data_IF_757130422606
#
_entry.id   IF_757130422606
#
_cell.length_a   1.000
_cell.length_b   1.000
_cell.length_c   1.000
_cell.angle_alpha   90.00
_cell.angle_beta   90.00
_cell.angle_gamma   90.00
#
_symmetry.space_group_name_H-M   'P 1'
#
loop_
_entity.id
_entity.type
_entity.pdbx_description
1 polymer ?
#
# COMPACT_ATOMS: atom_id res chain seq x y z
N UNK A 1 22.61 7.29 -17.72
CA UNK A 1 22.10 7.42 -18.39
C UNK A 1 21.11 8.69 -18.18
N UNK A 2 20.88 10.08 -18.25
CA UNK A 2 20.19 10.43 -17.36
C UNK A 2 18.54 10.87 -17.65
N UNK A 3 17.67 10.33 -16.71
CA UNK A 3 16.22 10.71 -16.85
C UNK A 3 15.99 11.99 -16.95
N UNK A 4 15.20 12.60 -18.03
CA UNK A 4 14.60 13.64 -18.52
C UNK A 4 13.41 13.84 -17.99
N UNK A 5 12.93 14.49 -16.67
CA UNK A 5 11.56 14.79 -16.75
C UNK A 5 10.61 15.32 -17.65
N UNK A 6 9.80 14.32 -17.64
CA UNK A 6 8.53 14.87 -18.38
C UNK A 6 7.38 14.92 -17.92
N UNK A 7 6.83 16.27 -18.20
CA UNK A 7 5.15 16.37 -17.53
C UNK A 7 4.55 17.18 -19.04
N UNK A 8 3.53 16.08 -19.01
CA UNK A 8 2.58 16.68 -20.02
C UNK A 8 0.98 17.06 -19.09
N UNK A 9 1.29 18.21 -19.95
CA UNK A 9 0.21 19.45 -19.02
C UNK A 9 -0.86 18.65 -18.93
N UNK A 10 -1.74 18.47 -20.11
CA UNK A 10 -2.64 17.65 -20.20
C UNK A 10 -3.49 15.82 -19.49
N UNK A 11 -2.02 15.55 -18.80
CA UNK A 11 -1.96 14.37 -17.98
C UNK A 11 -2.16 14.77 -16.10
N UNK A 12 -1.79 15.92 -16.21
CA UNK A 12 -1.70 16.37 -14.67
C UNK A 12 -2.86 15.98 -14.34
N UNK A 13 -3.00 15.27 -12.86
CA UNK A 13 -4.42 15.77 -12.05
C UNK A 13 -3.88 16.53 -10.51
N UNK A 14 -4.73 16.98 -10.33
CA UNK A 14 -4.87 17.94 -8.63
C UNK A 14 -4.87 16.51 -7.90
N UNK A 15 -3.86 16.17 -6.76
CA UNK A 15 -4.54 15.26 -5.61
C UNK A 15 -5.62 14.97 -5.22
N UNK A 16 -6.51 14.37 -5.10
CA UNK A 16 -7.26 14.67 -3.82
C UNK A 16 -7.23 13.34 -2.68
N UNK A 17 -7.79 13.93 -1.59
CA UNK A 17 -7.52 13.54 -0.19
C UNK A 17 -9.22 12.66 0.30
N UNK A 18 -8.86 11.87 0.52
CA UNK A 18 -9.95 10.89 0.95
C UNK A 18 -9.49 10.30 2.71
N UNK A 19 -10.32 9.58 3.13
CA UNK A 19 -9.87 8.74 4.20
C UNK A 19 -10.21 7.20 4.69
N UNK A 20 -9.21 6.61 4.97
CA UNK A 20 -9.02 5.41 5.10
C UNK A 20 -9.38 5.22 6.94
N UNK A 21 -10.38 3.71 7.08
CA UNK A 21 -10.39 3.59 8.68
C UNK A 21 -9.01 3.18 8.83
N UNK A 22 -8.40 3.82 10.39
CA UNK A 22 -7.46 3.06 10.66
C UNK A 22 -7.26 1.92 11.67
N UNK A 23 -6.81 1.26 11.41
CA UNK A 23 -7.28 -0.92 12.29
C UNK A 23 -6.50 -0.63 13.54
N UNK A 24 -6.91 0.41 14.14
CA UNK A 24 -6.06 0.30 15.39
C UNK A 24 -6.31 -0.63 16.61
N UNK A 25 -5.74 -2.10 16.83
CA UNK A 25 -6.22 -2.74 17.39
C UNK A 25 -6.73 -2.68 18.78
N UNK A 26 -6.50 -1.33 19.60
CA UNK A 26 -7.20 -1.14 20.69
C UNK A 26 -8.19 0.41 21.14
N UNK A 27 -8.48 0.27 19.61
CA UNK A 27 -9.15 2.00 19.63
C UNK A 27 -10.74 1.95 19.85
N UNK A 28 -11.21 2.04 21.29
CA UNK A 28 -12.26 2.52 21.37
C UNK A 28 -13.39 3.71 20.70
N UNK A 29 -12.35 4.49 19.86
CA UNK A 29 -12.76 5.66 19.13
C UNK A 29 -12.16 5.41 17.65
N UNK A 30 -13.19 5.68 16.43
CA UNK A 30 -13.73 4.97 15.12
C UNK A 30 -12.11 6.56 14.55
N UNK A 31 -11.34 5.75 14.43
CA UNK A 31 -9.63 6.53 13.91
C UNK A 31 -9.77 6.42 12.43
N UNK A 32 -9.35 7.94 11.45
CA UNK A 32 -9.62 7.68 10.55
C UNK A 32 -7.76 8.03 10.06
N UNK A 33 -7.71 7.89 8.86
CA UNK A 33 -6.23 8.00 8.25
C UNK A 33 -6.59 8.65 7.15
N UNK A 34 -5.58 9.65 6.79
CA UNK A 34 -5.60 10.69 5.61
C UNK A 34 -5.04 10.08 4.91
N UNK A 35 -5.19 10.17 3.31
CA UNK A 35 -4.74 9.14 2.18
C UNK A 35 -5.07 9.80 1.21
N UNK A 36 -4.21 10.32 0.48
CA UNK A 36 -4.19 11.21 -1.24
C UNK A 36 -3.82 10.10 -2.16
N UNK A 37 -4.28 10.24 -3.44
CA UNK A 37 -4.10 9.79 -4.39
C UNK A 37 -3.25 11.28 -5.41
N UNK A 38 -2.52 10.70 -5.74
CA UNK A 38 -1.78 11.60 -6.38
C UNK A 38 -0.66 11.58 -7.49
N UNK A 39 -0.90 9.58 -8.14
CA UNK A 39 0.13 9.67 -9.22
C UNK A 39 -0.38 10.18 -10.36
N UNK A 40 -0.68 10.79 -10.87
CA UNK A 40 -0.75 12.13 -12.00
C UNK A 40 -0.74 13.45 -11.64
N UNK A 41 -0.08 13.64 -10.73
CA UNK A 41 0.38 15.29 -9.92
C UNK A 41 1.87 15.52 -10.31
N UNK A 42 2.07 16.36 -10.79
CA UNK A 42 3.33 17.36 -10.91
C UNK A 42 4.28 17.34 -10.06
N UNK A 43 3.17 17.90 -8.54
CA UNK A 43 4.17 17.37 -7.30
C UNK A 43 4.54 15.77 -6.96
N UNK A 44 3.67 15.01 -7.58
CA UNK A 44 4.30 13.29 -7.33
C UNK A 44 5.29 12.84 -8.35
N UNK A 45 5.75 13.37 -9.79
CA UNK A 45 6.57 13.46 -10.18
C UNK A 45 8.20 13.94 -9.91
N UNK A 46 8.04 15.35 -9.27
CA UNK A 46 8.74 15.67 -8.41
C UNK A 46 9.42 15.03 -7.40
N UNK A 47 8.25 14.25 -6.74
CA UNK A 47 8.84 13.69 -5.49
C UNK A 47 9.44 12.33 -5.71
N UNK A 48 9.15 12.13 -6.70
CA UNK A 48 9.88 10.49 -6.71
C UNK A 48 11.43 11.12 -7.66
N UNK A 49 11.75 11.92 -8.34
CA UNK A 49 12.77 12.45 -9.18
C UNK A 49 13.45 12.82 -7.52
N UNK A 50 13.18 13.63 -6.75
CA UNK A 50 14.29 14.23 -5.33
C UNK A 50 14.34 13.18 -4.93
N UNK A 51 13.38 11.98 -5.01
CA UNK A 51 13.29 10.72 -3.78
C UNK A 51 14.68 10.04 -4.50
N UNK A 52 14.37 9.82 -5.49
CA UNK A 52 15.56 8.56 -6.29
C UNK A 52 17.15 9.43 -6.81
N UNK A 53 16.91 10.80 -6.14
CA UNK A 53 17.88 11.60 -6.46
C UNK A 53 18.94 11.56 -5.16
N UNK A 54 18.02 11.25 -3.85
CA UNK A 54 18.59 11.59 -2.74
C UNK A 54 18.84 10.40 -1.54
N UNK A 55 18.12 9.58 -1.89
CA UNK A 55 17.76 8.14 -1.07
C UNK A 55 19.10 7.43 -0.96
N UNK A 56 20.09 7.39 -2.20
CA UNK A 56 21.02 6.78 -2.01
C UNK A 56 22.44 7.45 -0.87
N UNK A 57 22.27 8.62 -1.34
CA UNK A 57 23.13 9.53 -0.21
C UNK A 57 22.79 9.51 0.85
N UNK A 58 21.23 9.13 1.20
CA UNK A 58 20.59 9.06 3.00
C UNK A 58 20.65 7.89 3.51
N UNK A 59 20.44 7.12 2.73
CA UNK A 59 20.76 5.80 3.11
C UNK A 59 22.32 5.03 3.95
N UNK A 60 23.19 5.78 2.42
CA UNK A 60 24.68 5.47 3.33
C UNK A 60 25.15 6.29 4.57
N UNK A 61 24.60 7.19 4.92
CA UNK A 61 24.66 7.92 6.07
C UNK A 61 23.61 7.27 7.27
N UNK A 62 22.90 6.34 6.70
CA UNK A 62 21.95 5.52 7.93
C UNK A 62 22.16 4.55 8.10
N UNK A 63 22.85 3.37 7.20
CA UNK A 63 23.12 2.58 7.20
C UNK A 63 23.58 1.70 8.46
N UNK A 64 24.85 2.60 9.03
CA UNK A 64 25.55 2.25 10.39
C UNK A 64 24.40 2.37 11.91
N UNK A 65 23.58 3.14 11.21
CA UNK A 65 22.71 3.85 12.96
C UNK A 65 21.21 2.64 12.41
N UNK A 66 21.14 2.10 11.23
CA UNK A 66 19.68 1.77 10.63
C UNK A 66 19.87 0.05 11.39
N UNK A 67 18.67 -0.75 12.30
CA UNK A 67 18.21 -2.10 12.31
C UNK A 67 17.49 -2.55 10.81
N UNK A 68 17.84 -3.57 9.95
CA UNK A 68 17.33 -3.38 9.16
C UNK A 68 16.56 -4.94 9.11
N UNK A 69 16.61 -5.54 9.99
CA UNK A 69 15.72 -6.35 10.86
C UNK A 69 16.65 -7.33 11.98
N UNK A 70 15.88 -8.31 12.81
CA UNK A 70 16.05 -8.71 14.03
C UNK A 70 17.49 -9.63 13.95
N UNK A 71 17.57 -9.94 12.81
CA UNK A 71 19.23 -10.61 12.94
C UNK A 71 20.52 -9.80 12.86
N UNK A 72 20.34 -8.66 12.06
CA UNK A 72 20.82 -7.13 11.75
C UNK A 72 21.32 -6.59 13.71
N UNK A 73 20.09 -6.30 14.06
CA UNK A 73 20.04 -6.15 15.25
C UNK A 73 21.27 -6.95 16.55
N UNK A 74 20.54 -7.80 16.54
CA UNK A 74 21.59 -9.21 17.01
C UNK A 74 23.02 -8.84 16.63
N UNK A 75 23.42 -8.87 15.39
CA UNK A 75 24.83 -9.00 15.12
C UNK A 75 25.38 -7.74 15.08
N UNK A 76 24.99 -6.34 15.09
CA UNK A 76 25.52 -5.04 15.69
C UNK A 76 25.33 -4.95 17.39
N UNK A 77 24.82 -5.92 17.80
CA UNK A 77 24.73 -5.82 19.77
C UNK A 77 25.60 -6.98 19.82
N UNK A 78 26.05 -7.92 19.38
CA UNK A 78 27.50 -8.29 19.15
C UNK A 78 28.60 -8.19 19.27
N UNK A 79 28.41 -7.18 17.73
CA UNK A 79 29.87 -6.47 18.13
C UNK A 79 29.54 -5.27 18.67
N UNK A 80 28.97 -4.74 19.33
CA UNK A 80 29.42 -4.26 20.21
C UNK A 80 29.64 -4.76 21.84
N UNK A 81 29.16 -5.71 21.60
CA UNK A 81 29.59 -6.93 23.28
C UNK A 81 30.68 -7.42 23.37
N UNK A 82 31.42 -7.33 22.40
CA UNK A 82 32.29 -8.12 21.70
C UNK A 82 33.99 -6.70 21.86
N UNK A 83 33.11 -5.37 22.00
CA UNK A 83 34.36 -4.52 21.84
C UNK A 83 34.97 -4.35 23.22
N UNK A 84 36.31 -4.05 23.94
CA UNK A 84 37.04 -4.45 24.93
C UNK A 84 36.32 -3.49 26.14
N UNK A 85 35.72 -2.81 26.00
CA UNK A 85 35.12 -1.94 26.87
C UNK A 85 34.15 -2.38 27.66
N UNK A 86 33.53 -3.45 27.36
CA UNK A 86 32.32 -4.24 27.91
C UNK A 86 31.16 -3.90 28.59
N UNK A 87 30.82 -3.11 27.96
CA UNK A 87 29.45 -1.90 28.10
C UNK A 87 28.11 -3.03 28.65
N UNK A 88 27.85 -4.19 28.18
CA UNK A 88 26.68 -4.46 28.86
C UNK A 88 26.96 -5.13 29.79
N UNK A 89 25.96 -4.79 30.99
CA UNK A 89 26.21 -5.34 32.61
C UNK A 89 24.99 -5.59 32.81
N UNK A 90 25.15 -6.30 33.78
CA UNK A 90 23.44 -6.71 34.20
C UNK A 90 22.62 -5.62 34.61
N UNK A 91 22.92 -4.71 34.92
CA UNK A 91 22.28 -3.19 35.02
C UNK A 91 21.55 -2.45 33.87
N UNK A 92 21.74 -2.65 32.55
CA UNK A 92 21.74 -2.10 31.30
C UNK A 92 20.30 -2.25 30.57
N UNK A 93 19.94 -1.06 30.91
CA UNK A 93 18.06 -0.65 30.30
C UNK A 93 17.95 -0.61 28.89
N UNK A 94 17.48 -1.32 28.14
CA UNK A 94 16.79 -1.02 26.93
C UNK A 94 15.62 -0.40 26.46
N UNK A 95 15.96 0.88 26.27
CA UNK A 95 14.76 1.66 25.80
C UNK A 95 14.12 1.99 24.47
N UNK A 96 12.99 1.80 24.25
CA UNK A 96 12.37 2.33 22.94
C UNK A 96 11.68 3.44 23.33
N UNK A 97 12.02 4.28 22.13
CA UNK A 97 10.84 5.23 21.73
C UNK A 97 10.18 5.15 20.74
N UNK A 98 8.92 5.42 20.47
CA UNK A 98 8.19 5.46 19.31
C UNK A 98 7.55 7.11 19.16
N UNK A 99 7.71 7.39 17.62
CA UNK A 99 7.09 8.59 17.61
C UNK A 99 5.94 8.56 16.72
N UNK A 100 4.84 9.45 17.11
CA UNK A 100 4.09 8.88 16.27
C UNK A 100 3.31 10.52 15.74
N UNK A 101 2.37 9.97 14.17
CA UNK A 101 2.22 11.60 13.63
C UNK A 101 3.35 12.29 13.00
N UNK A 102 4.34 11.60 13.63
CA UNK A 102 5.97 12.38 12.36
C UNK A 102 5.30 13.30 11.14
N UNK A 103 5.27 12.84 9.98
CA UNK A 103 4.98 13.09 9.10
C UNK A 103 3.94 14.52 9.00
N UNK A 104 3.11 14.63 9.90
CA UNK A 104 2.21 15.40 10.37
C UNK A 104 2.61 16.73 10.98
N UNK A 105 3.42 16.33 11.35
CA UNK A 105 3.83 17.49 12.49
C UNK A 105 4.81 18.54 12.57
N UNK A 106 5.97 18.28 11.35
CA UNK A 106 6.84 18.76 11.00
C UNK A 106 6.60 20.30 10.14
N UNK A 107 6.67 21.31 10.86
CA UNK A 107 6.30 22.38 9.66
C UNK A 107 7.87 22.66 8.35
N UNK A 108 7.43 22.95 7.51
CA UNK A 108 8.29 23.18 6.26
C UNK A 108 9.44 23.44 6.70
N UNK A 109 9.51 24.70 7.27
CA UNK A 109 10.84 25.36 7.14
C UNK A 109 11.85 24.59 8.02
N UNK A 110 11.64 24.20 9.09
CA UNK A 110 12.34 22.89 9.98
C UNK A 110 12.52 22.33 9.24
N UNK A 111 11.73 21.16 7.69
CA UNK A 111 11.94 20.45 7.13
C UNK A 111 13.01 20.60 6.02
N UNK A 112 13.22 22.01 5.86
CA UNK A 112 14.12 22.69 4.79
C UNK A 112 15.56 23.01 5.39
N UNK A 113 15.19 23.82 6.65
CA UNK A 113 16.41 23.65 7.26
C UNK A 113 17.31 22.43 7.79
N UNK A 114 16.56 20.98 7.89
CA UNK A 114 17.45 19.93 8.74
C UNK A 114 18.10 19.37 7.18
N UNK A 115 17.04 20.04 6.05
CA UNK A 115 18.00 19.27 4.64
C UNK A 115 18.41 20.35 4.01
N UNK A 116 19.07 21.75 4.05
CA UNK A 116 20.31 22.20 3.98
C UNK A 116 21.35 22.28 5.03
N UNK A 117 21.29 21.87 6.38
CA UNK A 117 22.44 21.57 6.90
C UNK A 117 23.15 19.76 6.60
N UNK A 118 21.60 19.28 5.98
CA UNK A 118 22.44 17.88 5.43
C UNK A 118 22.56 17.82 3.90
N UNK A 119 22.31 19.26 3.20
CA UNK A 119 22.89 19.45 1.98
C UNK A 119 24.71 19.97 2.19
N UNK A 120 24.74 20.86 3.01
CA UNK A 120 26.22 21.42 3.64
C UNK A 120 27.15 20.69 4.34
N UNK A 121 27.01 19.43 4.19
CA UNK A 121 27.44 18.37 5.28
C UNK A 121 28.90 18.58 4.04
N UNK A 122 30.18 18.50 4.85
CA UNK A 122 31.58 18.74 4.65
C UNK A 122 31.68 17.71 3.83
N UNK A 123 31.40 16.77 3.47
CA UNK A 123 31.70 15.51 2.48
C UNK A 123 31.30 15.17 1.31
N UNK A 124 30.14 15.89 1.18
CA UNK A 124 29.04 16.28 0.02
C UNK A 124 29.78 16.92 -1.16
N UNK A 125 29.40 16.51 -2.67
CA UNK A 125 29.89 16.70 -3.56
C UNK A 125 28.75 17.96 -3.73
N UNK A 126 29.27 18.94 -4.59
CA UNK A 126 28.60 20.33 -4.86
C UNK A 126 27.58 20.18 -5.73
N UNK A 127 27.37 18.63 -6.54
CA UNK A 127 26.04 18.29 -7.39
C UNK A 127 25.74 16.40 -6.97
N UNK A 128 24.67 16.27 -7.12
CA UNK A 128 24.18 14.95 -7.11
C UNK A 128 23.57 14.93 -8.21
N UNK A 129 24.37 13.94 -9.14
CA UNK A 129 23.54 13.42 -10.47
C UNK A 129 24.04 14.44 -11.53
N UNK A 130 24.66 15.97 -11.22
CA UNK A 130 24.90 16.37 -12.15
C UNK A 130 23.94 17.89 -11.83
N UNK A 131 23.48 17.74 -10.96
CA UNK A 131 22.32 18.87 -10.48
C UNK A 131 22.89 19.28 -8.99
N UNK A 132 23.20 20.53 -9.16
CA UNK A 132 23.62 21.49 -8.24
C UNK A 132 23.00 21.68 -6.77
N UNK A 133 23.28 21.18 -5.59
CA UNK A 133 22.91 21.10 -4.44
C UNK A 133 21.45 22.36 -4.46
N UNK A 134 22.27 23.81 -4.57
CA UNK A 134 21.12 24.80 -4.29
C UNK A 134 19.62 24.24 -5.54
N UNK A 135 19.98 23.81 -6.60
CA UNK A 135 19.06 23.65 -7.54
C UNK A 135 17.95 22.13 -6.54
N UNK A 136 18.36 21.32 -6.03
CA UNK A 136 18.09 20.32 -5.39
C UNK A 136 17.25 20.71 -4.34
N UNK A 137 17.72 21.65 -3.44
CA UNK A 137 16.91 22.73 -2.65
C UNK A 137 16.09 23.31 -2.66
N UNK A 138 15.63 24.18 -3.99
CA UNK A 138 15.19 24.93 -4.44
C UNK A 138 13.91 24.16 -5.12
N UNK A 139 14.19 22.82 -5.29
CA UNK A 139 13.43 21.86 -5.77
C UNK A 139 12.94 21.11 -4.85
N UNK A 140 12.85 20.66 -3.85
CA UNK A 140 12.12 20.43 -2.74
C UNK A 140 11.55 21.56 -1.92
N UNK A 141 11.68 22.83 -1.90
CA UNK A 141 10.95 24.31 -1.20
C UNK A 141 9.67 24.27 -2.00
N UNK A 142 10.01 23.60 -3.43
CA UNK A 142 8.98 24.07 -4.46
C UNK A 142 7.93 22.71 -4.34
N UNK A 143 8.16 21.62 -3.86
CA UNK A 143 7.59 20.11 -3.47
C UNK A 143 6.91 20.79 -2.17
N UNK A 144 7.31 21.17 -0.60
CA UNK A 144 7.09 21.29 0.43
C UNK A 144 6.03 22.72 0.10
N UNK A 145 6.37 23.64 -0.78
CA UNK A 145 5.26 24.81 -0.50
C UNK A 145 4.10 24.57 -1.21
N UNK A 146 3.88 23.65 -1.97
CA UNK A 146 2.92 23.28 -3.33
C UNK A 146 2.78 22.47 -3.67
N UNK A 147 2.57 21.65 -2.40
CA UNK A 147 1.85 20.38 -2.19
C UNK A 147 0.17 20.86 -1.59
N UNK A 148 -0.89 20.58 -3.23
CA UNK A 148 -1.71 21.19 -2.78
C UNK A 148 -2.91 19.70 -3.50
N UNK A 149 -3.65 19.63 -2.76
CA UNK A 149 -4.75 18.53 -3.04
C UNK A 149 -6.60 19.02 -3.11
N UNK A 150 -7.30 18.12 -3.78
CA UNK A 150 -8.37 19.13 -4.01
C UNK A 150 -9.53 17.68 -2.34
N UNK A 151 -10.13 18.40 -1.76
CA UNK A 151 -11.02 17.66 -0.57
C UNK A 151 -12.78 18.76 -0.87
N UNK A 152 -13.84 18.35 -0.29
CA UNK A 152 -14.79 18.39 0.05
C UNK A 152 -15.27 19.91 -0.97
N UNK A 153 -14.87 19.88 -2.35
CA UNK A 153 -14.90 20.92 -3.33
C UNK A 153 -13.83 21.94 -3.28
N UNK A 154 -13.25 21.74 -2.51
CA UNK A 154 -12.34 22.70 -2.07
C UNK A 154 -10.43 22.58 -2.11
N UNK A 155 -9.96 23.57 -2.54
CA UNK A 155 -8.45 23.19 -2.66
C UNK A 155 -7.69 23.81 -1.75
N UNK A 156 -6.99 22.30 -1.21
CA UNK A 156 -6.33 23.17 0.40
C UNK A 156 -4.68 22.74 -0.12
N UNK A 157 -3.62 23.46 1.36
CA UNK A 157 -2.60 22.91 0.48
C UNK A 157 -2.12 22.32 2.28
N UNK A 158 -1.04 21.79 1.82
CA UNK A 158 -0.39 21.22 3.36
C UNK A 158 0.20 22.52 3.63
N UNK A 159 0.32 22.65 5.08
CA UNK A 159 0.97 24.30 5.76
C UNK A 159 1.91 23.43 6.61
N UNK A 160 2.25 22.25 6.82
CA UNK A 160 2.69 21.34 7.50
C UNK A 160 3.03 20.10 7.29
N UNK A 161 4.37 19.23 7.65
CA UNK A 161 4.39 18.32 6.89
C UNK A 161 4.22 17.79 5.52
N UNK A 162 4.17 16.59 4.87
CA UNK A 162 3.76 15.87 4.08
C UNK A 162 2.99 14.58 3.61
N UNK A 163 2.30 14.40 2.78
CA UNK A 163 1.29 12.98 2.41
C UNK A 163 2.95 11.71 2.80
N UNK A 164 2.39 10.85 3.43
CA UNK A 164 3.23 9.71 3.91
C UNK A 164 3.61 8.71 2.71
N UNK A 165 2.42 8.59 1.84
CA UNK A 165 2.97 8.12 0.96
C UNK A 165 3.71 8.44 -0.14
N UNK A 166 3.97 9.41 -0.56
CA UNK A 166 5.27 9.99 -0.97
C UNK A 166 6.58 9.93 -0.70
N UNK A 167 7.29 9.22 -1.53
CA UNK A 167 8.45 8.58 -1.08
C UNK A 167 9.22 9.58 -0.50
N UNK A 168 10.09 10.99 -0.54
CA UNK A 168 10.70 12.11 -0.71
C UNK A 168 10.24 12.44 0.58
N UNK A 169 8.86 12.43 1.63
CA UNK A 169 8.45 12.47 2.67
C UNK A 169 9.24 11.54 3.51
N UNK A 170 9.59 10.64 3.28
CA UNK A 170 10.28 9.17 4.23
C UNK A 170 11.48 10.09 4.18
N UNK A 171 12.20 9.81 3.00
CA UNK A 171 13.87 10.77 2.77
C UNK A 171 13.77 11.81 3.26
N UNK A 172 13.21 12.96 3.43
CA UNK A 172 13.30 13.97 4.10
C UNK A 172 12.95 13.74 5.65
N UNK A 173 12.14 12.79 5.86
CA UNK A 173 11.63 12.75 7.72
C UNK A 173 12.88 12.18 8.00
N UNK A 174 13.78 10.91 7.55
CA UNK A 174 14.83 10.36 7.70
C UNK A 174 16.15 11.56 8.08
N UNK A 175 16.36 12.84 6.88
CA UNK A 175 17.37 13.34 6.80
C UNK A 175 16.88 14.14 8.58
N UNK A 176 15.83 15.02 8.70
CA UNK A 176 15.11 15.18 9.57
C UNK A 176 15.78 14.59 10.80
N UNK A 177 15.11 13.17 11.15
CA UNK A 177 15.81 13.00 12.42
C UNK A 177 17.19 12.55 12.27
N UNK A 178 17.92 12.06 11.58
CA UNK A 178 19.58 12.14 11.62
C UNK A 178 20.40 13.31 11.28
N UNK A 179 19.41 14.86 11.40
CA UNK A 179 19.70 15.54 12.52
C UNK A 179 19.69 16.02 13.50
N UNK A 180 18.27 15.48 13.94
CA UNK A 180 18.04 15.16 15.50
C UNK A 180 19.17 14.63 16.27
N UNK A 181 19.60 13.18 15.67
CA UNK A 181 20.32 12.18 16.01
C UNK A 181 21.49 12.84 16.36
N UNK A 182 22.06 13.57 15.36
CA UNK A 182 23.39 14.60 15.55
C UNK A 182 23.42 15.61 16.26
N UNK A 183 21.85 15.53 16.96
CA UNK A 183 22.80 16.59 17.72
C UNK A 183 22.05 16.04 19.16
N UNK A 184 20.85 15.13 19.37
CA UNK A 184 21.04 14.57 20.70
C UNK A 184 22.21 13.64 21.12
N UNK A 185 22.95 12.85 19.97
CA UNK A 185 23.84 11.37 20.30
C UNK A 185 25.11 12.29 20.10
N UNK A 186 25.45 13.44 20.31
CA UNK A 186 27.17 14.14 20.12
C UNK A 186 27.16 14.21 21.45
N UNK A 187 26.66 13.95 22.63
CA UNK A 187 26.86 13.66 23.74
C UNK A 187 27.28 11.90 23.90
N UNK A 188 26.33 10.81 23.50
CA UNK A 188 26.50 10.16 23.70
C UNK A 188 27.38 8.89 22.53
N UNK A 189 27.54 9.83 21.82
CA UNK A 189 28.62 8.65 20.72
C UNK A 189 30.32 8.96 21.41
N UNK A 190 30.34 10.18 22.32
CA UNK A 190 31.55 10.03 23.22
C UNK A 190 31.72 9.17 23.97
N UNK A 191 30.04 8.57 24.75
CA UNK A 191 30.28 7.61 25.68
C UNK A 191 30.59 6.39 25.02
N UNK A 192 30.45 6.22 23.45
CA UNK A 192 30.37 4.74 22.87
C UNK A 192 28.96 4.28 23.14
N UNK A 193 28.22 4.17 23.54
CA UNK A 193 26.58 3.77 23.66
C UNK A 193 25.97 2.78 22.29
N UNK A 194 25.20 1.96 22.88
CA UNK A 194 24.51 1.22 21.77
C UNK A 194 23.49 1.59 21.39
N UNK A 195 23.15 2.30 19.94
CA UNK A 195 21.82 2.52 20.17
C UNK A 195 21.84 2.49 17.89
N UNK A 196 20.78 2.59 17.68
CA UNK A 196 19.76 2.52 16.38
C UNK A 196 18.39 2.61 16.15
N UNK A 197 18.25 2.54 15.01
CA UNK A 197 17.05 2.88 14.52
C UNK A 197 15.95 1.92 14.38
N UNK A 198 14.95 1.59 14.35
CA UNK A 198 14.17 -0.07 13.89
C UNK A 198 13.21 1.09 12.51
N UNK A 199 13.81 0.76 11.45
CA UNK A 199 12.51 1.42 10.28
C UNK A 199 11.25 0.37 10.61
N UNK A 200 10.06 0.28 11.31
CA UNK A 200 9.18 -0.27 11.12
C UNK A 200 8.07 0.03 9.58
N UNK A 201 8.57 -0.90 8.98
CA UNK A 201 7.77 -1.06 7.56
C UNK A 201 6.63 -1.99 7.82
N UNK A 202 5.62 -1.54 8.61
CA UNK A 202 4.92 -2.56 8.77
C UNK A 202 3.93 -2.87 7.76
N UNK A 203 4.36 -3.40 6.61
CA UNK A 203 4.01 -4.26 5.77
C UNK A 203 2.34 -4.80 6.33
N UNK A 204 2.01 -5.04 7.16
CA UNK A 204 0.88 -5.52 7.79
C UNK A 204 -0.32 -4.67 8.31
N UNK A 205 0.41 -2.99 7.92
CA UNK A 205 -0.53 -1.99 7.65
C UNK A 205 -0.90 -1.50 6.44
N UNK A 206 0.22 -2.06 5.32
CA UNK A 206 -0.24 -1.69 4.33
C UNK A 206 -1.10 -2.93 4.16
N UNK A 207 -2.26 -2.98 4.71
CA UNK A 207 -3.31 -3.27 3.76
C UNK A 207 -3.07 -2.82 2.57
N UNK A 208 -3.15 -3.26 1.43
CA UNK A 208 -3.34 -3.26 -0.19
C UNK A 208 -4.90 -3.12 0.18
N UNK A 209 -4.73 -1.93 0.38
CA UNK A 209 -6.29 -1.21 -0.37
C UNK A 209 -6.06 -0.69 -1.35
N UNK A 210 -7.12 -1.48 -2.40
CA UNK A 210 -7.45 -0.62 -3.30
C UNK A 210 -8.21 0.27 -3.09
N UNK A 211 -7.70 1.20 -3.87
CA UNK A 211 -8.51 2.87 -4.12
C UNK A 211 -9.53 2.25 -4.51
N UNK A 212 -10.93 2.98 -3.95
CA UNK A 212 -12.11 3.35 -4.36
C UNK A 212 -11.91 4.26 -5.45
N UNK A 213 -12.72 3.75 -6.79
CA UNK A 213 -12.66 4.38 -7.97
C UNK A 213 -11.63 5.34 -8.34
N UNK A 214 -10.70 4.77 -9.05
CA UNK A 214 -10.02 5.64 -9.29
C UNK A 214 -9.50 5.36 -10.91
N UNK A 215 -9.89 6.21 -11.94
CA UNK A 215 -9.84 5.92 -13.48
C UNK A 215 -8.67 4.94 -13.83
N UNK A 216 -9.18 3.45 -14.34
CA UNK A 216 -7.52 2.99 -14.35
C UNK A 216 -7.46 1.45 -13.77
N UNK A 217 -8.16 1.15 -12.64
CA UNK A 217 -8.41 -0.04 -11.71
C UNK A 217 -9.50 -0.83 -12.39
N UNK A 218 -8.91 -2.00 -12.62
CA UNK A 218 -10.14 -3.07 -12.80
C UNK A 218 -10.74 -3.38 -12.12
N UNK A 219 -12.45 -3.76 -13.03
CA UNK A 219 -13.59 -4.04 -12.24
C UNK A 219 -13.61 -4.90 -11.45
N UNK A 220 -12.22 -5.94 -11.67
CA UNK A 220 -12.35 -7.50 -10.87
C UNK A 220 -11.64 -6.38 -9.44
N UNK A 221 -10.47 -5.69 -9.23
CA UNK A 221 -9.99 -5.37 -8.16
C UNK A 221 -10.88 -4.49 -7.25
N UNK A 222 -12.24 -3.68 -8.05
CA UNK A 222 -13.37 -3.33 -7.48
C UNK A 222 -14.05 -4.19 -6.46
N UNK A 223 -14.81 -5.48 -7.50
CA UNK A 223 -15.49 -5.94 -6.74
C UNK A 223 -14.93 -7.11 -5.66
N UNK A 224 -13.45 -7.12 -5.75
CA UNK A 224 -13.17 -7.36 -4.59
C UNK A 224 -12.81 -6.86 -3.36
N UNK A 225 -12.87 -5.36 -3.08
CA UNK A 225 -13.10 -4.53 -2.17
C UNK A 225 -14.42 -4.91 -1.28
N UNK A 226 -15.48 -4.49 -1.78
CA UNK A 226 -16.66 -4.06 -1.24
C UNK A 226 -16.94 -5.95 -0.77
N UNK A 227 -16.73 -6.94 -1.24
CA UNK A 227 -16.34 -8.37 -0.94
C UNK A 227 -16.02 -8.24 0.70
N UNK A 228 -14.69 -8.25 0.16
CA UNK A 228 -13.80 -7.94 1.58
C UNK A 228 -13.98 -7.35 2.75
N UNK A 229 -14.78 -6.06 2.20
CA UNK A 229 -14.50 -5.44 3.61
C UNK A 229 -16.49 -5.66 4.16
N UNK A 230 -17.18 -6.44 3.21
CA UNK A 230 -18.54 -7.12 4.21
C UNK A 230 -18.02 -8.41 4.80
N UNK A 231 -16.87 -9.23 4.18
CA UNK A 231 -16.40 -10.05 4.74
C UNK A 231 -16.01 -9.75 6.30
N UNK A 232 -15.14 -9.05 6.33
CA UNK A 232 -14.58 -8.05 7.51
C UNK A 232 -15.76 -7.64 8.73
N UNK A 233 -16.77 -7.09 7.98
CA UNK A 233 -17.84 -6.52 8.91
C UNK A 233 -18.23 -7.48 9.53
N UNK A 234 -18.81 -8.95 8.49
CA UNK A 234 -19.37 -9.99 9.89
C UNK A 234 -18.73 -10.43 10.93
N UNK A 235 -17.24 -10.78 10.68
CA UNK A 235 -16.23 -11.32 11.16
C UNK A 235 -16.16 -10.02 12.84
N UNK A 236 -16.09 -8.90 12.36
CA UNK A 236 -15.84 -7.66 14.18
C UNK A 236 -17.64 -7.75 14.62
N UNK A 237 -18.57 -7.40 13.81
CA UNK A 237 -19.43 -7.78 14.36
C UNK A 237 -20.51 -8.55 15.22
N UNK A 238 -20.73 -8.60 16.31
CA UNK A 238 -21.15 -9.52 16.88
C UNK A 238 -22.96 -9.52 16.73
N UNK A 239 -23.47 -8.09 16.51
CA UNK A 239 -24.43 -8.09 16.37
C UNK A 239 -25.27 -7.93 15.47
N UNK A 240 -26.94 -8.60 14.65
CA UNK A 240 -27.14 -7.86 12.77
C UNK A 240 -27.17 -6.55 12.86
N UNK A 241 -27.22 -5.92 13.60
CA UNK A 241 -27.50 -4.25 13.95
C UNK A 241 -26.24 -3.47 13.80
N UNK A 242 -24.98 -4.26 14.49
CA UNK A 242 -23.80 -3.60 14.01
C UNK A 242 -23.04 -3.49 12.59
N UNK A 243 -23.57 -4.81 12.03
CA UNK A 243 -23.41 -5.41 11.03
C UNK A 243 -24.14 -4.61 9.55
N UNK A 244 -25.34 -4.43 10.19
CA UNK A 244 -26.42 -3.26 9.24
C UNK A 244 -25.56 -1.93 9.30
N UNK A 245 -25.18 -1.23 10.06
CA UNK A 245 -24.79 0.01 10.59
C UNK A 245 -23.28 -0.04 9.70
N UNK A 246 -22.51 -0.95 9.42
CA UNK A 246 -20.87 -1.02 8.93
C UNK A 246 -21.41 -1.14 7.65
N UNK A 247 -22.23 -2.12 7.00
CA UNK A 247 -22.54 -2.29 5.65
C UNK A 247 -23.74 -0.85 5.07
N UNK A 248 -24.09 0.08 5.80
CA UNK A 248 -24.71 0.93 5.29
C UNK A 248 -23.53 2.01 4.74
N UNK A 249 -22.95 1.55 6.00
CA UNK A 249 -21.30 2.60 6.37
C UNK A 249 -20.55 2.51 4.26
N UNK A 250 -20.55 1.00 4.68
CA UNK A 250 -19.58 0.82 3.12
C UNK A 250 -20.53 1.46 1.98
N UNK A 251 -21.82 1.29 1.82
CA UNK A 251 -22.59 1.45 0.63
C UNK A 251 -22.57 2.82 0.58
N UNK A 252 -23.05 3.27 1.83
CA UNK A 252 -22.36 5.23 1.25
C UNK A 252 -21.09 5.79 1.08
N UNK A 253 -20.21 5.23 1.83
CA UNK A 253 -18.91 5.17 1.52
C UNK A 253 -18.21 4.40 -0.42
N UNK A 254 -19.12 3.34 -1.11
CA UNK A 254 -18.82 3.45 -2.23
C UNK A 254 -19.68 4.91 -3.10
N UNK A 255 -21.14 5.00 -3.09
CA UNK A 255 -21.77 5.86 -3.48
C UNK A 255 -20.85 7.31 -3.34
N UNK A 256 -20.22 7.76 -2.70
CA UNK A 256 -19.41 9.18 -2.18
C UNK A 256 -18.23 8.70 -3.05
N UNK A 257 -17.44 7.38 -2.95
CA UNK A 257 -16.65 7.38 -4.66
C UNK A 257 -16.27 6.95 -5.78
N UNK A 258 -18.25 7.47 -5.97
CA UNK A 258 -18.44 7.34 -7.30
C UNK A 258 -18.48 6.39 -7.75
N UNK A 259 -19.39 5.26 -7.05
CA UNK A 259 -19.53 4.19 -7.43
C UNK A 259 -21.13 4.32 -7.73
N UNK A 260 -21.43 3.41 -9.08
CA UNK A 260 -22.90 3.40 -9.36
C UNK A 260 -23.92 2.53 -8.29
N UNK A 261 -24.65 3.30 -7.97
CA UNK A 261 -25.90 2.39 -6.97
C UNK A 261 -25.78 0.46 -7.51
N UNK A 262 -26.54 0.42 -8.59
CA UNK A 262 -26.31 -0.87 -9.57
C UNK A 262 -24.94 -1.58 -9.40
N UNK A 263 -23.85 -1.14 -9.24
CA UNK A 263 -22.61 -1.85 -9.22
C UNK A 263 -23.26 -2.55 -7.32
N UNK A 264 -22.80 -1.91 -6.34
CA UNK A 264 -22.76 -1.69 -4.90
C UNK A 264 -24.63 -2.70 -4.70
N UNK A 265 -25.40 -2.53 -5.44
CA UNK A 265 -26.53 -3.55 -5.21
C UNK A 265 -26.60 -4.98 -5.91
N UNK A 266 -25.77 -5.16 -6.48
CA UNK A 266 -25.50 -6.01 -7.05
C UNK A 266 -24.42 -7.60 -6.58
N UNK A 267 -23.16 -6.35 -5.88
CA UNK A 267 -22.30 -7.18 -4.93
C UNK A 267 -22.61 -7.49 -3.67
N UNK A 268 -23.71 -6.42 -3.01
CA UNK A 268 -24.37 -6.71 -1.89
C UNK A 268 -24.97 -8.04 -2.05
N UNK A 269 -25.99 -8.39 -3.00
CA UNK A 269 -26.99 -9.28 -3.42
C UNK A 269 -25.95 -11.09 -3.75
N UNK A 270 -24.71 -10.73 -4.58
CA UNK A 270 -24.44 -11.73 -4.64
C UNK A 270 -23.49 -12.03 -3.10
N UNK A 271 -22.76 -11.24 -2.79
CA UNK A 271 -22.35 -11.47 -1.16
C UNK A 271 -23.42 -12.17 -0.22
N UNK A 272 -24.90 -11.47 0.40
CA UNK A 272 -26.09 -12.16 0.63
C UNK A 272 -25.94 -13.88 -0.16
N UNK A 273 -26.52 -14.16 -1.58
CA UNK A 273 -26.84 -14.92 -1.90
C UNK A 273 -25.94 -16.06 -1.80
N UNK A 274 -24.17 -15.56 -1.94
CA UNK A 274 -23.47 -16.69 -2.02
C UNK A 274 -23.18 -17.41 -0.41
N UNK A 275 -23.60 -16.61 0.53
CA UNK A 275 -23.27 -16.97 2.13
C UNK A 275 -25.04 -17.26 2.74
N UNK A 276 -26.29 -17.78 1.24
CA UNK A 276 -27.09 -18.37 1.68
C UNK A 276 -28.32 -17.24 2.98
N UNK A 277 -28.18 -16.18 3.03
CA UNK A 277 -28.15 -15.15 4.15
C UNK A 277 -28.99 -13.86 3.64
N UNK A 278 -29.75 -13.91 2.53
CA UNK A 278 -30.49 -13.19 1.08
C UNK A 278 -31.35 -12.53 2.07
N UNK A 279 -32.32 -13.25 3.03
CA UNK A 279 -33.41 -12.99 3.76
C UNK A 279 -32.72 -11.61 5.14
N UNK A 280 -31.65 -11.03 4.77
CA UNK A 280 -31.21 -10.71 5.59
C UNK A 280 -31.09 -8.92 5.27
N UNK A 281 -31.78 -9.08 3.78
CA UNK A 281 -31.68 -7.42 3.04
C UNK A 281 -32.92 -7.18 3.39
N UNK A 282 -34.17 -7.91 3.93
CA UNK A 282 -35.47 -7.31 4.44
C UNK A 282 -35.38 -7.13 5.74
N UNK A 283 -35.30 -8.04 6.61
CA UNK A 283 -35.03 -8.32 7.83
C UNK A 283 -33.89 -8.70 8.48
N UNK A 284 -33.87 -7.45 9.68
CA UNK A 284 -33.08 -7.75 10.73
C UNK A 284 -33.16 -8.63 11.36
N UNK A 285 -32.74 -10.11 11.35
CA UNK A 285 -32.78 -11.30 12.25
C UNK A 285 -31.57 -11.72 12.59
N UNK A 286 -31.49 -11.49 14.26
CA UNK A 286 -29.64 -12.34 14.58
C UNK A 286 -29.79 -13.32 14.42
N UNK A 287 -30.30 -14.38 14.38
CA UNK A 287 -29.99 -15.82 14.01
C UNK A 287 -30.13 -16.50 12.81
N UNK A 288 -30.83 -15.40 11.99
CA UNK A 288 -30.23 -15.78 10.51
C UNK A 288 -28.57 -15.20 10.54
N UNK A 289 -27.90 -14.02 10.89
CA UNK A 289 -27.15 -13.40 10.94
C UNK A 289 -26.04 -13.90 11.76
N UNK A 290 -26.06 -15.01 12.65
CA UNK A 290 -25.23 -15.79 13.00
C UNK A 290 -25.02 -17.26 12.18
N UNK A 291 -25.65 -17.57 11.60
CA UNK A 291 -26.06 -18.42 10.74
C UNK A 291 -25.25 -18.37 9.60
N UNK A 292 -25.03 -16.65 9.15
CA UNK A 292 -24.28 -16.13 8.18
C UNK A 292 -22.69 -15.89 8.71
N UNK A 293 -22.28 -15.73 9.94
CA UNK A 293 -21.10 -15.65 10.38
C UNK A 293 -21.09 -17.26 10.63
N UNK A 294 -21.30 -17.90 10.95
CA UNK A 294 -20.51 -19.02 10.91
C UNK A 294 -20.19 -19.85 10.15
N UNK A 295 -21.42 -19.77 8.97
CA UNK A 295 -20.50 -20.03 7.37
C UNK A 295 -19.64 -19.37 6.80
N UNK A 296 -19.64 -17.92 7.35
CA UNK A 296 -18.20 -17.12 6.66
C UNK A 296 -17.29 -17.55 7.05
N UNK A 297 -16.77 -18.53 8.80
CA UNK A 297 -16.07 -18.13 9.35
C UNK A 297 -15.22 -20.05 8.61
N UNK A 298 -16.21 -20.70 8.62
CA UNK A 298 -16.18 -22.10 8.12
C UNK A 298 -15.31 -21.82 6.30
N UNK A 299 -15.67 -20.86 6.00
CA UNK A 299 -15.40 -20.77 4.58
C UNK A 299 -14.22 -20.08 4.62
N UNK A 300 -13.37 -19.02 6.04
CA UNK A 300 -12.25 -18.58 5.92
C UNK A 300 -11.23 -19.49 6.18
N UNK A 301 -11.84 -20.71 6.90
CA UNK A 301 -11.08 -21.53 7.25
C UNK A 301 -10.84 -22.48 6.41
N UNK A 302 -11.62 -22.84 5.70
CA UNK A 302 -11.44 -23.47 4.31
C UNK A 302 -10.57 -23.08 3.55
N UNK A 303 -10.63 -21.71 2.93
CA UNK A 303 -9.38 -20.93 1.99
C UNK A 303 -8.24 -20.98 2.91
N UNK A 304 -7.99 -20.78 3.95
CA UNK A 304 -6.96 -21.05 4.56
C UNK A 304 -6.40 -22.27 4.48
N UNK A 305 -6.95 -23.70 5.03
CA UNK A 305 -6.62 -24.61 4.81
C UNK A 305 -5.93 -24.82 2.75
N UNK A 306 -7.23 -24.66 2.25
CA UNK A 306 -6.62 -24.59 0.38
C UNK A 306 -5.46 -23.67 0.74
N UNK A 307 -4.83 -22.60 0.91
CA UNK A 307 -3.90 -21.97 1.11
C UNK A 307 -2.67 -22.53 1.33
N UNK A 308 -2.83 -22.98 2.54
CA UNK A 308 -1.67 -23.97 3.21
C UNK A 308 -1.22 -25.41 2.18
N UNK A 309 -2.17 -25.94 1.84
CA UNK A 309 -2.12 -27.25 1.01
C UNK A 309 -1.58 -26.72 -0.37
N UNK A 310 -1.87 -25.59 -1.01
CA UNK A 310 -1.07 -25.18 -2.07
C UNK A 310 0.39 -24.52 -1.74
N UNK A 311 0.95 -24.21 -0.46
CA UNK A 311 2.17 -23.50 -0.58
C UNK A 311 2.60 -25.07 -0.37
N UNK A 312 2.65 -26.02 0.34
CA UNK A 312 3.13 -27.33 0.57
C UNK A 312 3.34 -28.10 -0.73
N UNK A 313 2.42 -27.42 -1.66
CA UNK A 313 2.73 -28.47 -3.23
C UNK A 313 3.42 -27.63 -3.85
N UNK A 314 3.56 -26.09 -3.89
CA UNK A 314 4.88 -25.05 -4.53
C UNK A 314 6.03 -25.38 -3.37
N UNK A 315 6.28 -25.84 -2.25
CA UNK A 315 7.72 -25.75 -1.42
C UNK A 315 7.51 -27.17 -2.46
N UNK A 316 7.12 -28.07 -2.07
CA UNK A 316 7.03 -29.66 -3.08
C UNK A 316 7.72 -29.71 -4.31
N UNK A 317 7.56 -28.44 -5.12
CA UNK A 317 7.87 -28.44 -6.59
C UNK A 317 6.70 -29.63 -7.52
N UNK A 318 5.28 -29.45 -6.67
CA UNK A 318 4.56 -30.54 -7.34
C UNK A 318 3.11 -29.49 -8.03
N UNK A 319 3.46 -28.14 -7.79
CA UNK A 319 2.37 -26.66 -8.95
C UNK A 319 3.26 -26.18 -9.69
N UNK A 320 2.80 -26.04 -10.37
CA UNK A 320 3.33 -25.22 -11.61
C UNK A 320 1.97 -24.05 -11.23
N UNK A 321 2.52 -23.09 -11.61
CA UNK A 321 1.97 -21.57 -11.72
C UNK A 321 1.96 -20.58 -13.25
N UNK A 322 1.14 -20.94 -13.84
CA UNK A 322 1.29 -20.35 -14.99
C UNK A 322 0.59 -19.18 -15.30
N UNK A 323 0.74 -17.86 -15.29
CA UNK A 323 0.64 -16.55 -15.67
C UNK A 323 0.23 -16.05 -16.88
N UNK A 324 -0.91 -15.94 -17.57
CA UNK A 324 -0.56 -15.87 -19.23
C UNK A 324 -1.93 -14.17 -19.34
N UNK A 325 -1.43 -13.35 -20.10
CA UNK A 325 -2.29 -12.41 -20.47
C UNK A 325 -3.64 -12.95 -21.43
N UNK A 326 -5.05 -12.40 -21.02
CA UNK A 326 -6.22 -13.09 -21.51
C UNK A 326 -6.81 -11.98 -21.56
N UNK A 327 -6.52 -11.24 -23.18
CA UNK A 327 -7.46 -9.98 -23.71
C UNK A 327 -9.09 -9.99 -24.25
N UNK A 328 -9.12 -11.24 -24.20
CA UNK A 328 -10.63 -11.22 -24.83
C UNK A 328 -10.87 -13.13 -25.32
N UNK A 329 -12.25 -13.11 -24.99
CA UNK A 329 -12.27 -14.45 -25.29
C UNK A 329 -13.24 -15.41 -23.92
N UNK A 330 -13.96 -16.57 -24.27
CA UNK A 330 -14.13 -17.61 -22.91
C UNK A 330 -12.67 -17.75 -22.63
N UNK A 331 -12.61 -17.21 -21.17
CA UNK A 331 -11.19 -17.25 -20.37
C UNK A 331 -11.54 -19.22 -19.94
N UNK A 332 -12.57 -19.40 -19.60
CA UNK A 332 -13.10 -20.73 -18.78
C UNK A 332 -12.16 -22.09 -20.16
N UNK A 333 -13.07 -21.50 -21.14
CA UNK A 333 -13.31 -22.53 -22.78
C UNK A 333 -11.41 -22.34 -22.95
N UNK A 334 -10.74 -21.52 -22.66
CA UNK A 334 -9.41 -21.34 -23.18
C UNK A 334 -8.39 -21.86 -21.56
N UNK A 335 -8.77 -22.37 -21.02
CA UNK A 335 -7.82 -22.56 -19.52
C UNK A 335 -7.91 -24.16 -19.95
N UNK A 336 -9.44 -24.42 -20.27
CA UNK A 336 -9.93 -26.12 -19.99
C UNK A 336 -8.94 -26.47 -21.79
N UNK A 337 -8.45 -25.67 -22.70
CA UNK A 337 -8.10 -26.11 -23.95
C UNK A 337 -6.39 -26.19 -23.72
N UNK A 338 -6.10 -25.44 -22.96
CA UNK A 338 -4.55 -25.11 -22.32
C UNK A 338 -4.25 -26.41 -21.21
N UNK A 339 -5.37 -26.41 -20.31
CA UNK A 339 -5.04 -28.07 -19.62
C UNK A 339 -5.07 -28.78 -20.36
N UNK A 340 -6.32 -29.12 -21.73
CA UNK A 340 -5.50 -30.54 -22.17
C UNK A 340 -4.02 -30.52 -23.01
N UNK A 341 -3.93 -29.18 -23.22
CA UNK A 341 -2.61 -29.56 -24.22
C UNK A 341 -1.24 -29.87 -23.07
N UNK A 342 -1.38 -29.50 -22.09
CA UNK A 342 -0.24 -29.40 -21.09
C UNK A 342 -0.46 -30.66 -20.59
N UNK A 343 -1.45 -31.48 -20.37
CA UNK A 343 -1.44 -32.62 -19.84
C UNK A 343 -0.97 -33.87 -20.63
N UNK A 344 -1.60 -33.18 -22.08
CA UNK A 344 -1.02 -34.16 -23.46
C UNK A 344 0.83 -34.47 -23.26
N UNK A 345 1.24 -33.19 -23.04
CA UNK A 345 2.33 -32.73 -23.29
C UNK A 345 3.29 -33.75 -21.91
N UNK A 346 2.47 -33.45 -20.76
CA UNK A 346 3.25 -34.02 -19.60
C UNK A 346 3.14 -35.31 -19.50
N UNK A 347 2.19 -36.00 -19.93
CA UNK A 347 2.12 -37.68 -19.79
C UNK A 347 2.63 -38.16 -20.74
N UNK A 348 3.39 -37.54 -21.46
CA UNK A 348 4.36 -38.20 -23.03
C UNK A 348 5.10 -38.22 -22.22
N UNK A 349 5.84 -37.70 -21.44
CA UNK A 349 7.18 -38.07 -20.97
C UNK A 349 7.79 -38.78 -19.76
N UNK A 350 6.92 -40.01 -19.90
CA UNK A 350 6.52 -41.34 -18.91
C UNK A 350 7.76 -41.86 -18.75
N UNK A 351 9.49 -41.41 -18.75
CA UNK A 351 10.18 -42.31 -18.34
C UNK A 351 10.60 -42.00 -16.84
N UNK A 352 9.64 -41.44 -15.77
CA UNK A 352 10.25 -40.90 -14.43
C UNK A 352 8.89 -41.50 -13.41
N UNK A 353 8.62 -42.51 -13.47
CA UNK A 353 7.67 -43.47 -12.49
C UNK A 353 7.32 -42.55 -11.42
N UNK A 354 7.89 -41.82 -10.70
CA UNK A 354 8.00 -41.22 -9.51
C UNK A 354 7.02 -40.05 -9.23
N UNK A 355 6.89 -39.23 -10.31
CA UNK A 355 6.11 -37.49 -10.86
C UNK A 355 4.42 -37.85 -9.97
N UNK A 356 4.27 -37.46 -8.34
CA UNK A 356 3.26 -37.35 -8.00
C UNK A 356 2.64 -36.24 -9.44
N UNK A 357 1.47 -36.10 -9.04
CA UNK A 357 -0.04 -35.76 -9.90
C UNK A 357 0.57 -33.98 -9.75
N UNK A 358 1.03 -33.49 -10.86
CA UNK A 358 1.59 -32.23 -11.35
C UNK A 358 0.50 -31.68 -11.42
N UNK A 359 -0.15 -30.82 -10.15
CA UNK A 359 -1.08 -29.33 -10.10
C UNK A 359 -1.16 -28.50 -10.80
N UNK A 360 -1.58 -28.16 -12.55
CA UNK A 360 -1.55 -27.05 -13.07
C UNK A 360 -2.71 -25.78 -12.32
N UNK A 361 -2.10 -24.87 -12.27
CA UNK A 361 -2.35 -23.45 -11.70
C UNK A 361 -2.35 -22.36 -12.70
N UNK A 362 -3.83 -22.24 -13.89
CA UNK A 362 -3.29 -20.64 -14.75
C UNK A 362 -4.25 -19.64 -14.11
N UNK A 363 -3.27 -18.51 -13.68
CA UNK A 363 -3.86 -17.49 -13.35
C UNK A 363 -3.93 -16.63 -14.69
N UNK A 364 -4.64 -15.39 -14.98
CA UNK A 364 -4.85 -14.79 -16.11
C UNK A 364 -4.32 -13.07 -15.57
N UNK A 365 -3.47 -12.70 -16.24
CA UNK A 365 -2.99 -11.39 -16.04
C UNK A 365 -3.71 -10.54 -16.60
N UNK A 366 -4.25 -9.39 -16.61
CA UNK A 366 -4.45 -8.37 -17.32
C UNK A 366 -3.88 -7.27 -17.44
N UNK A 367 -3.77 -6.73 -19.18
CA UNK A 367 -2.55 -6.41 -19.47
C UNK A 367 -3.70 -4.91 -19.94
N UNK A 368 -3.58 -4.18 -18.91
CA UNK A 368 -4.42 -2.39 -19.31
C UNK A 368 -3.65 -1.53 -19.98
N UNK A 369 -2.38 -1.82 -20.60
CA UNK A 369 -1.73 -0.25 -21.60
C UNK A 369 -2.74 -1.21 -22.76
N UNK A 370 -2.99 -1.81 -23.41
CA UNK A 370 -3.93 -2.26 -24.64
C UNK A 370 -5.17 -2.07 -24.82
N UNK A 371 -6.03 -2.27 -23.55
CA UNK A 371 -7.23 -1.91 -23.55
C UNK A 371 -7.39 -0.30 -23.94
N UNK A 372 -6.57 0.52 -23.23
CA UNK A 372 -6.09 1.88 -23.55
C UNK A 372 -5.69 2.35 -24.75
N UNK A 373 -5.51 1.72 -26.13
CA UNK A 373 -4.94 1.72 -27.35
C UNK A 373 -6.10 1.21 -27.92
N UNK A 374 -6.72 0.00 -27.78
CA UNK A 374 -7.74 -0.97 -28.56
C UNK A 374 -9.59 -0.12 -28.25
N UNK A 375 -9.57 0.83 -27.24
CA UNK A 375 -10.54 1.16 -26.66
C UNK A 375 -11.34 2.45 -28.06
N UNK A 376 -11.94 1.81 -28.98
CA UNK A 376 -13.28 2.41 -29.91
C UNK A 376 -13.98 3.60 -28.80
N UNK A 377 -13.39 4.71 -29.06
CA UNK A 377 -14.33 5.55 -28.70
C UNK A 377 -15.68 5.38 -27.88
N UNK A 378 -16.15 5.40 -26.40
CA UNK A 378 -17.56 4.78 -25.84
C UNK A 378 -18.57 5.83 -26.81
N UNK A 379 -19.62 5.52 -26.91
CA UNK A 379 -20.60 5.62 -27.37
C UNK A 379 -20.85 6.71 -26.50
N UNK A 380 -21.39 8.60 -27.25
CA UNK A 380 -21.85 9.69 -26.56
C UNK A 380 -22.95 9.09 -25.58
N UNK A 381 -23.20 9.12 -24.14
CA UNK A 381 -23.73 9.22 -23.55
C UNK A 381 -24.94 10.63 -22.79
N UNK A 382 -26.00 11.17 -23.55
CA UNK A 382 -26.49 12.07 -23.80
C UNK A 382 -27.20 12.83 -22.78
N UNK A 383 -27.05 12.51 -21.35
CA UNK A 383 -27.99 11.96 -20.48
C UNK A 383 -27.40 13.65 -18.96
N UNK A 384 -26.32 14.63 -19.63
CA UNK A 384 -25.30 15.67 -19.22
C UNK A 384 -25.63 16.88 -19.71
N UNK A 385 -26.79 16.80 -20.38
CA UNK A 385 -27.58 17.72 -21.25
C UNK A 385 -28.62 17.91 -21.43
N UNK A 386 -29.24 18.14 -19.98
CA UNK A 386 -31.08 19.13 -20.10
C UNK A 386 -30.84 20.38 -20.58
N UNK A 387 -30.56 21.23 -21.64
CA UNK A 387 -31.30 22.45 -21.52
C UNK A 387 -31.36 23.73 -21.31
N UNK A 388 -30.34 24.64 -20.84
CA UNK A 388 -30.50 25.58 -21.08
C UNK A 388 -31.96 26.78 -21.26
N UNK A 389 -32.82 26.87 -20.45
CA UNK A 389 -33.57 27.57 -20.75
C UNK A 389 -33.21 29.17 -21.06
#
# INVERSE_FOLDING_TARGET
MQEKLYVTIDKVKLPYLYFLPHLSRNAQELLVQPVITSTHSATALLARFLDDLLRTSVQMELDSTTFHNGTDFIRKLNDYVEQPAHHLRSTTMFVTMTIRNFYAMVDHDTWLFAFQDFLNSPCRMPTIQGISLAKVYQLTTLFLRNNLFYYDHKIYRFSKGSPFHFPITETLALIYILRWFKSLFRKSVLEKEFYGRRVYHDASTVQKYTLPYVVGNSKMAHSHWLRSSLIRAVRYCTSVNDFNQERIYLEVSCLANGYSLEFIEKHIDHFFTHFDAVSLRSVLDQQVYMKLRHRLFNFVSEQRQIFRMNKELEEQNQRFHLSYLCEYGPKQKFNEELQKMLSKSLNSSKKSAKMNTINLRFTTQSSYSLNAFLGKQKPYHPLFYEKKL
#
